data_IF_352336467283
#
_entry.id   IF_352336467283
#
_cell.length_a   1.000
_cell.length_b   1.000
_cell.length_c   1.000
_cell.angle_alpha   90.00
_cell.angle_beta   90.00
_cell.angle_gamma   90.00
#
_symmetry.space_group_name_H-M   'P 1'
#
loop_
_entity.id
_entity.type
_entity.pdbx_description
1 polymer ?
#
# COMPACT_ATOMS: atom_id res chain seq x y z
N UNK A 1 9.49 11.65 -30.37
CA UNK A 1 8.91 13.20 -29.90
C UNK A 1 10.42 14.09 -28.87
N UNK A 2 10.93 12.84 -28.00
CA UNK A 2 11.88 13.68 -27.51
C UNK A 2 13.06 12.42 -27.24
N UNK A 3 14.22 13.11 -27.27
CA UNK A 3 15.03 11.99 -27.00
C UNK A 3 15.38 11.86 -25.37
N UNK A 4 14.59 11.89 -24.48
CA UNK A 4 14.73 11.49 -22.84
C UNK A 4 14.50 10.20 -22.96
N UNK A 5 15.13 9.24 -22.40
CA UNK A 5 14.93 7.75 -22.00
C UNK A 5 14.40 7.46 -20.88
N UNK A 6 13.54 8.92 -20.06
CA UNK A 6 13.57 9.18 -18.46
C UNK A 6 11.77 8.89 -18.70
N UNK A 7 11.65 7.75 -17.85
CA UNK A 7 9.54 7.47 -18.43
C UNK A 7 8.94 7.05 -19.20
N UNK A 8 9.41 6.00 -20.34
CA UNK A 8 8.89 5.81 -20.65
C UNK A 8 7.12 5.17 -21.00
N UNK A 9 6.37 5.90 -20.98
CA UNK A 9 4.37 5.39 -21.25
C UNK A 9 4.24 5.01 -22.46
N UNK A 10 3.89 3.92 -22.59
CA UNK A 10 3.29 3.36 -23.76
C UNK A 10 1.57 3.61 -23.52
N UNK A 11 1.09 4.41 -24.84
CA UNK A 11 -0.31 4.13 -24.94
C UNK A 11 -1.17 2.82 -25.00
N UNK A 12 -2.17 2.14 -24.00
CA UNK A 12 -2.61 1.07 -24.55
C UNK A 12 -3.45 0.91 -25.45
N UNK A 13 -4.15 1.68 -26.09
CA UNK A 13 -5.07 2.14 -27.28
C UNK A 13 -4.09 1.26 -28.38
N UNK A 14 -3.02 2.14 -28.72
CA UNK A 14 -1.83 2.24 -29.90
C UNK A 14 -0.58 1.57 -30.11
N UNK A 15 -0.16 1.56 -28.58
CA UNK A 15 1.07 1.48 -28.51
C UNK A 15 2.33 2.46 -29.03
N UNK A 16 1.97 3.99 -28.99
CA UNK A 16 2.48 4.62 -28.98
C UNK A 16 3.21 4.98 -27.70
N UNK A 17 4.87 4.95 -27.53
CA UNK A 17 5.35 5.15 -26.65
C UNK A 17 6.14 6.96 -26.50
N UNK A 18 5.98 7.13 -25.60
CA UNK A 18 5.92 8.63 -24.85
C UNK A 18 6.35 8.96 -23.73
N UNK A 19 7.34 10.09 -23.58
CA UNK A 19 8.18 10.01 -22.00
C UNK A 19 6.71 10.65 -21.51
N UNK A 20 6.82 10.91 -19.65
CA UNK A 20 5.41 10.70 -19.15
C UNK A 20 5.34 11.97 -18.86
N UNK A 21 4.15 12.29 -18.36
CA UNK A 21 3.32 13.17 -18.21
C UNK A 21 4.49 14.26 -17.23
N UNK A 22 4.89 14.47 -15.97
CA UNK A 22 6.24 14.92 -15.50
C UNK A 22 7.33 14.81 -15.98
N UNK A 23 7.56 14.08 -17.21
CA UNK A 23 8.76 14.72 -17.96
C UNK A 23 8.73 15.20 -19.49
N UNK A 24 8.47 15.94 -19.61
CA UNK A 24 8.32 16.56 -20.93
C UNK A 24 6.54 16.47 -21.24
N UNK A 25 5.69 16.36 -21.24
CA UNK A 25 4.58 15.59 -20.97
C UNK A 25 3.94 15.21 -22.56
N UNK A 26 5.02 14.49 -22.89
CA UNK A 26 4.19 13.88 -24.48
C UNK A 26 3.46 13.05 -24.40
N UNK A 27 3.31 11.91 -23.06
CA UNK A 27 2.24 10.85 -23.23
C UNK A 27 1.08 11.82 -23.01
N UNK A 28 0.81 13.23 -21.85
CA UNK A 28 -0.51 13.87 -22.07
C UNK A 28 -0.78 14.63 -23.11
N UNK A 29 0.30 15.16 -24.39
CA UNK A 29 -0.02 15.64 -24.70
C UNK A 29 -0.45 14.83 -26.49
N UNK A 30 0.07 13.53 -26.67
CA UNK A 30 -0.57 12.47 -27.22
C UNK A 30 -2.13 12.32 -26.85
N UNK A 31 -2.60 12.56 -25.79
CA UNK A 31 -3.67 11.88 -25.36
C UNK A 31 -4.96 13.18 -25.86
N UNK A 32 -3.98 14.69 -25.39
CA UNK A 32 -4.73 15.88 -25.69
C UNK A 32 -5.14 16.00 -27.43
N UNK A 33 -3.96 15.52 -28.18
CA UNK A 33 -4.00 15.15 -29.43
C UNK A 33 -5.21 14.85 -30.20
N UNK A 34 -5.44 13.62 -29.52
CA UNK A 34 -6.05 12.74 -30.23
C UNK A 34 -7.63 12.91 -29.85
N UNK A 35 -8.16 13.94 -28.43
CA UNK A 35 -9.22 14.52 -28.56
C UNK A 35 -9.87 15.51 -29.82
N UNK A 36 -8.91 16.47 -30.29
CA UNK A 36 -9.32 17.30 -31.33
C UNK A 36 -10.52 16.54 -32.26
N UNK A 37 -12.01 17.10 -32.69
CA UNK A 37 -12.23 16.92 -34.34
C UNK A 37 -10.93 17.23 -34.98
N UNK A 38 -11.03 16.75 -36.05
CA UNK A 38 -9.79 17.21 -37.00
C UNK A 38 -11.08 17.68 -38.31
N UNK A 39 -11.07 19.17 -38.02
CA UNK A 39 -12.23 20.07 -38.96
C UNK A 39 -12.35 19.90 -40.29
N UNK A 40 -11.82 18.98 -40.57
CA UNK A 40 -11.61 19.11 -42.32
C UNK A 40 -11.29 17.81 -42.48
N UNK A 41 -12.17 17.01 -42.92
CA UNK A 41 -12.85 15.99 -44.25
C UNK A 41 -14.46 15.00 -44.17
N UNK A 42 -14.85 14.74 -45.42
CA UNK A 42 -15.82 14.69 -45.66
C UNK A 42 -16.19 13.17 -44.70
N UNK A 43 -17.61 13.63 -44.62
CA UNK A 43 -18.55 12.35 -43.76
C UNK A 43 -18.47 11.11 -44.75
N UNK A 44 -17.66 9.66 -44.34
CA UNK A 44 -17.83 8.61 -44.64
C UNK A 44 -17.54 7.56 -43.23
N UNK A 45 -18.41 6.78 -43.00
CA UNK A 45 -18.17 5.60 -42.13
C UNK A 45 -18.42 6.00 -40.87
N UNK A 46 -18.82 5.20 -40.24
CA UNK A 46 -18.93 4.97 -39.04
C UNK A 46 -17.49 4.38 -37.77
N UNK A 47 -16.63 5.04 -38.38
CA UNK A 47 -15.27 4.57 -36.95
C UNK A 47 -15.43 5.19 -35.57
N UNK A 48 -16.04 3.91 -35.04
CA UNK A 48 -15.97 4.18 -33.51
C UNK A 48 -14.20 5.00 -33.07
N UNK A 49 -15.02 6.25 -32.36
CA UNK A 49 -13.89 7.13 -32.22
C UNK A 49 -12.70 6.50 -30.94
N UNK A 50 -11.61 5.87 -31.43
CA UNK A 50 -10.79 5.51 -30.46
C UNK A 50 -9.99 6.64 -29.63
N UNK A 51 -10.47 6.53 -28.61
CA UNK A 51 -10.21 7.22 -27.29
C UNK A 51 -8.91 7.13 -26.87
N UNK A 52 -7.47 7.70 -26.83
CA UNK A 52 -6.41 7.10 -26.23
C UNK A 52 -6.20 7.48 -24.86
N UNK A 53 -7.27 7.21 -24.07
CA UNK A 53 -7.19 7.59 -22.67
C UNK A 53 -6.40 7.32 -21.71
N UNK A 54 -5.18 5.88 -21.68
CA UNK A 54 -4.84 4.94 -21.25
C UNK A 54 -3.63 4.86 -21.51
N UNK A 55 -2.65 5.24 -20.61
CA UNK A 55 -1.08 4.83 -20.70
C UNK A 55 -0.40 4.14 -19.83
N UNK A 56 0.63 3.33 -19.69
CA UNK A 56 1.39 1.89 -18.84
C UNK A 56 2.78 2.58 -18.92
N UNK A 57 3.50 3.22 -17.43
CA UNK A 57 4.87 3.50 -17.64
C UNK A 57 5.38 1.91 -17.93
N UNK A 58 6.58 2.03 -18.54
CA UNK A 58 7.03 0.61 -19.08
C UNK A 58 8.08 0.07 -17.75
N UNK A 59 8.45 0.82 -17.14
CA UNK A 59 9.71 0.33 -16.18
C UNK A 59 8.95 0.60 -14.80
N UNK A 60 7.64 0.90 -14.41
CA UNK A 60 7.01 0.96 -13.09
C UNK A 60 6.09 0.26 -12.91
N UNK A 61 4.90 0.13 -14.49
CA UNK A 61 4.09 -0.57 -14.87
C UNK A 61 3.04 0.48 -14.10
N UNK A 62 3.24 1.51 -13.87
CA UNK A 62 2.21 2.45 -13.65
C UNK A 62 1.37 2.89 -14.26
N UNK A 63 -0.21 2.77 -14.41
CA UNK A 63 -1.11 2.85 -15.24
C UNK A 63 -1.94 4.54 -14.96
N UNK A 64 -1.88 5.10 -15.75
CA UNK A 64 -2.54 6.11 -15.95
C UNK A 64 -3.94 6.77 -16.83
N UNK A 65 -5.09 7.00 -16.52
CA UNK A 65 -5.97 7.43 -17.19
C UNK A 65 -6.25 9.08 -17.20
N UNK A 66 -5.63 9.31 -18.50
CA UNK A 66 -5.74 11.20 -18.50
C UNK A 66 -6.93 11.76 -18.76
N UNK A 67 -8.15 10.93 -18.95
CA UNK A 67 -9.83 11.04 -18.99
C UNK A 67 -9.84 11.35 -16.98
N UNK A 68 -9.46 10.90 -16.59
CA UNK A 68 -9.88 10.31 -15.32
C UNK A 68 -8.96 11.59 -14.45
N UNK A 69 -7.98 12.23 -14.88
CA UNK A 69 -6.80 12.52 -14.26
C UNK A 69 -6.09 11.92 -13.06
N UNK A 70 -6.04 10.39 -13.22
CA UNK A 70 -5.69 9.99 -11.96
C UNK A 70 -5.02 8.55 -12.36
N UNK A 71 -4.55 7.95 -11.69
CA UNK A 71 -3.74 6.37 -11.77
C UNK A 71 -4.85 5.53 -11.67
N UNK A 72 -4.64 4.55 -12.67
CA UNK A 72 -5.37 3.65 -12.26
C UNK A 72 -4.70 2.17 -11.51
N UNK A 73 -5.87 2.59 -10.43
CA UNK A 73 -5.52 1.02 -9.05
C UNK A 73 -6.18 0.16 -9.58
N UNK A 74 -7.41 -0.05 -10.14
CA UNK A 74 -7.83 -1.20 -10.03
C UNK A 74 -8.04 -1.33 -11.64
N UNK A 75 -8.47 -2.72 -12.18
CA UNK A 75 -8.25 -3.04 -13.45
C UNK A 75 -9.91 -3.26 -13.75
N UNK A 76 -10.26 -3.33 -14.94
CA UNK A 76 -11.51 -4.29 -15.44
C UNK A 76 -11.79 -5.41 -15.54
N UNK A 77 -13.05 -5.48 -15.69
CA UNK A 77 -13.56 -7.03 -15.20
C UNK A 77 -12.94 -8.53 -15.56
N UNK A 78 -12.09 -7.94 -17.04
CA UNK A 78 -11.33 -8.88 -17.65
C UNK A 78 -9.80 -9.09 -17.62
N UNK A 79 -9.92 -8.35 -16.34
CA UNK A 79 -8.07 -7.86 -16.00
C UNK A 79 -7.02 -7.84 -17.11
N UNK A 80 -7.45 -6.88 -17.94
CA UNK A 80 -6.43 -6.95 -19.16
C UNK A 80 -5.43 -5.37 -18.54
N UNK A 81 -5.45 -5.02 -17.97
CA UNK A 81 -4.11 -4.16 -17.16
C UNK A 81 -3.41 -4.57 -16.66
N UNK A 82 -3.97 -5.85 -15.88
CA UNK A 82 -3.36 -6.80 -15.27
C UNK A 82 -2.42 -7.98 -15.89
N UNK A 83 -3.20 -8.15 -16.64
CA UNK A 83 -2.45 -8.93 -17.95
C UNK A 83 -1.13 -8.34 -18.89
N UNK A 84 -1.38 -7.33 -18.78
CA UNK A 84 0.19 -6.37 -19.72
C UNK A 84 1.25 -6.54 -18.87
N UNK A 85 0.82 -6.14 -17.63
CA UNK A 85 1.48 -6.23 -16.14
C UNK A 85 2.49 -7.24 -16.24
N UNK A 86 1.50 -8.72 -16.02
CA UNK A 86 2.12 -10.17 -16.21
C UNK A 86 3.19 -10.41 -16.62
N UNK A 87 2.90 -9.56 -18.31
CA UNK A 87 3.47 -10.07 -19.33
C UNK A 87 4.65 -9.50 -19.63
N UNK A 88 4.25 -7.99 -19.08
CA UNK A 88 6.00 -7.13 -19.35
C UNK A 88 6.75 -7.55 -18.19
N UNK A 89 6.38 -8.37 -16.83
CA UNK A 89 7.13 -8.73 -15.73
C UNK A 89 7.74 -9.83 -15.75
N UNK A 90 7.20 -10.63 -16.82
CA UNK A 90 7.61 -12.22 -17.15
C UNK A 90 8.60 -11.82 -18.03
N UNK A 91 8.47 -11.17 -19.18
CA UNK A 91 9.53 -10.31 -19.94
C UNK A 91 10.53 -10.24 -19.32
N UNK A 92 10.86 -9.15 -18.50
CA UNK A 92 11.80 -8.87 -17.57
C UNK A 92 12.52 -10.10 -16.60
N UNK A 93 11.78 -10.96 -16.04
CA UNK A 93 12.07 -11.84 -15.30
C UNK A 93 12.86 -12.72 -16.12
N UNK A 94 12.19 -12.93 -17.23
CA UNK A 94 12.85 -13.49 -18.15
C UNK A 94 14.30 -13.58 -18.36
N UNK A 95 15.13 -12.08 -18.89
CA UNK A 95 15.85 -11.57 -19.16
C UNK A 95 16.78 -11.64 -17.87
N UNK A 96 15.87 -11.32 -16.70
CA UNK A 96 17.18 -11.93 -15.60
C UNK A 96 17.37 -13.07 -14.95
N UNK A 97 16.65 -14.56 -15.57
CA UNK A 97 17.00 -15.97 -15.21
C UNK A 97 18.28 -16.18 -16.04
N UNK A 98 18.39 -15.70 -16.85
CA UNK A 98 19.78 -15.82 -17.97
C UNK A 98 20.91 -15.71 -16.90
N UNK A 99 21.07 -14.72 -15.92
CA UNK A 99 22.04 -14.44 -15.10
C UNK A 99 21.77 -15.26 -13.88
N UNK A 100 20.73 -15.77 -13.18
CA UNK A 100 20.79 -16.50 -11.94
C UNK A 100 21.05 -18.59 -12.35
N UNK A 101 20.79 -18.96 -13.54
CA UNK A 101 21.05 -20.24 -13.55
C UNK A 101 22.88 -20.21 -13.33
N UNK A 102 23.58 -19.40 -13.31
CA UNK A 102 24.82 -19.48 -12.92
C UNK A 102 25.46 -19.49 -11.61
N UNK A 103 23.84 -18.97 -10.73
CA UNK A 103 24.28 -19.00 -9.03
C UNK A 103 23.23 -20.21 -8.30
N UNK A 104 22.50 -20.54 -9.33
CA UNK A 104 21.74 -21.81 -8.74
C UNK A 104 22.10 -23.00 -8.28
N UNK A 105 23.34 -23.43 -8.93
CA UNK A 105 24.02 -24.59 -8.91
C UNK A 105 24.99 -24.92 -7.78
N UNK A 106 24.88 -24.31 -6.65
CA UNK A 106 25.65 -24.16 -5.24
C UNK A 106 25.26 -24.08 -4.18
N UNK A 107 23.48 -24.27 -4.01
CA UNK A 107 22.72 -24.27 -2.96
C UNK A 107 21.78 -25.44 -2.87
N UNK A 108 21.53 -26.43 -3.72
CA UNK A 108 20.61 -27.18 -4.05
C UNK A 108 21.02 -28.45 -3.56
N UNK A 109 21.50 -28.33 -2.15
CA UNK A 109 21.77 -29.87 -1.09
C UNK A 109 21.56 -29.51 -0.06
N UNK A 110 20.77 -28.84 0.81
CA UNK A 110 19.88 -29.03 2.04
C UNK A 110 18.45 -28.85 1.99
N UNK A 111 17.96 -30.14 1.64
CA UNK A 111 16.45 -29.88 1.65
C UNK A 111 16.07 -30.28 3.19
N UNK A 112 15.88 -28.49 3.78
CA UNK A 112 15.06 -28.54 5.14
C UNK A 112 13.63 -29.93 5.31
N UNK A 113 13.82 -30.71 5.90
CA UNK A 113 12.87 -31.43 6.17
C UNK A 113 11.88 -31.34 7.21
N UNK A 114 10.97 -30.68 6.82
CA UNK A 114 9.85 -30.06 8.35
C UNK A 114 9.58 -31.24 8.85
N UNK A 115 9.65 -30.64 9.80
CA UNK A 115 9.33 -32.05 10.80
C UNK A 115 8.08 -31.85 11.32
N UNK A 116 7.05 -32.37 10.43
CA UNK A 116 5.61 -32.61 11.00
C UNK A 116 5.37 -32.98 12.84
N UNK A 117 4.98 -32.06 14.01
CA UNK A 117 5.13 -32.33 15.26
C UNK A 117 2.62 -32.72 15.37
N UNK A 118 2.56 -33.89 14.68
CA UNK A 118 1.21 -34.48 15.09
C UNK A 118 1.13 -34.14 16.80
N UNK A 119 -0.32 -33.54 17.49
CA UNK A 119 -0.38 -33.38 18.94
C UNK A 119 -1.76 -32.97 18.25
N UNK A 120 -2.95 -34.02 18.69
CA UNK A 120 -4.47 -34.10 18.27
C UNK A 120 -5.32 -33.16 18.22
N UNK A 121 -5.81 -34.22 16.78
CA UNK A 121 -6.90 -33.85 16.16
C UNK A 121 -7.57 -32.47 15.55
N UNK A 122 -6.64 -31.29 15.77
CA UNK A 122 -7.14 -30.05 15.17
C UNK A 122 -6.12 -29.35 14.60
N UNK A 123 -6.04 -29.78 13.32
CA UNK A 123 -5.08 -28.98 12.32
C UNK A 123 -5.18 -27.69 12.02
N UNK A 124 -4.97 -26.66 12.91
CA UNK A 124 -4.71 -25.02 12.60
C UNK A 124 -3.39 -25.29 12.66
N UNK A 125 -2.70 -26.12 11.64
CA UNK A 125 -1.40 -25.07 11.42
C UNK A 125 -1.65 -23.85 10.99
N UNK A 126 -1.29 -22.78 11.63
CA UNK A 126 -1.07 -21.19 11.11
C UNK A 126 -0.11 -21.15 9.86
N UNK A 127 -1.08 -21.53 8.80
CA UNK A 127 -1.03 -20.95 7.48
C UNK A 127 -0.65 -19.75 7.05
N UNK A 128 0.58 -19.70 7.36
CA UNK A 128 1.21 -18.29 6.73
C UNK A 128 0.64 -18.16 5.45
N UNK A 129 -0.21 -17.20 5.57
CA UNK A 129 -0.86 -16.89 4.22
C UNK A 129 0.09 -15.67 3.63
N UNK A 130 0.33 -15.60 2.55
CA UNK A 130 1.24 -15.03 1.78
C UNK A 130 0.60 -13.62 1.28
N UNK A 131 1.34 -12.96 1.19
CA UNK A 131 0.37 -11.65 0.14
C UNK A 131 0.66 -11.76 -1.29
N UNK A 132 -0.36 -11.41 -2.10
CA UNK A 132 0.43 -10.91 -3.68
C UNK A 132 1.36 -10.35 -3.91
N UNK A 133 1.86 -10.22 -4.70
CA UNK A 133 2.43 -8.96 -5.19
C UNK A 133 1.56 -8.21 -6.30
N UNK A 134 1.45 -6.60 -6.26
CA UNK A 134 0.56 -6.43 -7.61
C UNK A 134 1.16 -5.47 -8.29
N UNK A 135 2.82 -5.78 -8.03
CA UNK A 135 3.48 -4.98 -9.02
C UNK A 135 4.27 -3.87 -7.71
N UNK A 136 5.92 -4.34 -7.64
CA UNK A 136 6.34 -3.82 -6.69
C UNK A 136 6.18 -3.59 -5.64
N UNK A 137 5.16 -4.22 -5.21
CA UNK A 137 4.80 -3.93 -3.35
C UNK A 137 5.36 -5.03 -2.83
N UNK A 138 6.08 -5.42 -3.01
CA UNK A 138 7.28 -6.19 -2.19
C UNK A 138 8.01 -5.85 -0.52
N UNK A 139 8.09 -3.93 -0.75
CA UNK A 139 8.14 -3.06 0.34
C UNK A 139 7.05 -3.08 1.53
N UNK A 140 5.62 -2.93 0.67
CA UNK A 140 4.66 -2.90 1.61
C UNK A 140 4.30 -4.83 1.99
N UNK A 141 4.60 -5.06 1.39
CA UNK A 141 4.29 -6.61 2.03
C UNK A 141 4.85 -7.24 2.80
N UNK A 142 6.15 -6.49 3.33
CA UNK A 142 7.09 -7.50 4.24
C UNK A 142 6.71 -6.49 5.22
N UNK A 143 6.47 -5.23 5.31
CA UNK A 143 5.78 -4.55 6.17
C UNK A 143 4.90 -4.60 7.22
N UNK A 144 3.85 -5.29 6.14
CA UNK A 144 2.05 -6.07 6.57
C UNK A 144 2.21 -7.30 7.11
N UNK A 145 3.74 -8.39 6.69
CA UNK A 145 3.62 -9.10 7.36
C UNK A 145 4.32 -8.99 8.57
N UNK A 146 5.41 -8.42 8.92
CA UNK A 146 6.26 -8.40 9.75
C UNK A 146 5.35 -7.27 10.85
N UNK A 147 4.48 -6.65 10.87
CA UNK A 147 3.38 -5.86 11.66
C UNK A 147 1.98 -6.89 12.07
N UNK A 148 1.80 -7.84 10.96
CA UNK A 148 0.53 -8.55 11.28
C UNK A 148 1.26 -9.97 12.49
N UNK A 149 2.51 -9.85 12.46
CA UNK A 149 2.99 -10.70 14.13
C UNK A 149 3.53 -10.29 14.56
N UNK A 150 3.12 -9.10 14.97
CA UNK A 150 3.09 -8.23 16.44
C UNK A 150 1.76 -8.67 17.22
N UNK A 151 2.04 -9.46 18.00
CA UNK A 151 0.62 -9.72 18.71
C UNK A 151 -0.32 -8.76 19.37
N UNK A 152 0.35 -8.35 19.83
CA UNK A 152 0.03 -7.02 20.82
C UNK A 152 -0.96 -5.98 19.92
N UNK A 153 -0.41 -5.74 18.69
CA UNK A 153 -0.52 -4.94 17.78
C UNK A 153 -2.26 -5.31 16.77
N UNK A 154 -1.71 -7.18 16.40
CA UNK A 154 -2.61 -7.55 16.04
C UNK A 154 -3.97 -7.43 16.13
N UNK A 155 -4.11 -7.89 17.71
CA UNK A 155 -5.21 -8.03 18.88
C UNK A 155 -5.87 -6.77 18.69
N UNK A 156 -5.35 -5.75 18.85
CA UNK A 156 -5.98 -4.60 18.92
C UNK A 156 -6.79 -4.06 17.76
N UNK A 157 -6.25 -4.06 16.70
CA UNK A 157 -6.91 -4.41 15.50
C UNK A 157 -8.05 -4.72 15.31
N UNK A 158 -7.82 -6.46 15.38
CA UNK A 158 -8.72 -7.34 15.20
C UNK A 158 -9.96 -7.10 16.19
N UNK A 159 -10.24 -6.64 17.57
CA UNK A 159 -10.95 -6.52 18.70
C UNK A 159 -11.71 -5.02 18.36
N UNK A 160 -10.89 -3.97 17.83
CA UNK A 160 -11.81 -3.09 16.68
C UNK A 160 -12.99 -3.19 16.41
N UNK A 161 -14.48 -2.41 16.74
CA UNK A 161 -15.50 -3.15 16.07
C UNK A 161 -15.90 -2.49 14.72
N UNK A 162 -15.87 -3.17 14.30
CA UNK A 162 -15.96 -2.94 12.61
C UNK A 162 -17.02 -2.03 12.27
N UNK A 163 -15.83 -1.34 11.55
CA UNK A 163 -16.84 0.34 11.86
C UNK A 163 -17.64 0.05 10.31
N UNK A 164 -19.38 -0.12 11.49
CA UNK A 164 -19.79 -0.15 9.75
C UNK A 164 -20.30 1.07 8.76
N UNK A 165 -19.47 1.31 7.88
CA UNK A 165 -20.28 2.19 6.73
C UNK A 165 -21.17 1.87 7.20
N UNK A 166 -22.00 3.11 7.44
CA UNK A 166 -22.99 3.12 7.50
C UNK A 166 -23.88 3.51 6.08
N UNK A 167 -24.31 2.37 5.53
CA UNK A 167 -25.24 1.90 4.37
C UNK A 167 -24.91 0.40 4.18
N UNK A 168 -26.21 -0.32 4.82
CA UNK A 168 -26.50 -1.55 4.31
C UNK A 168 -26.77 -1.89 2.72
N UNK A 169 -26.62 -3.04 2.41
CA UNK A 169 -26.73 -3.17 1.10
C UNK A 169 -25.68 -3.56 -0.08
N UNK A 170 -24.42 -3.86 0.78
CA UNK A 170 -23.43 -4.45 0.23
C UNK A 170 -22.72 -5.70 0.53
N UNK A 171 -23.56 -7.03 0.97
CA UNK A 171 -23.28 -7.88 1.27
C UNK A 171 -23.54 -8.88 0.36
N UNK A 172 -22.17 -8.84 -1.27
CA UNK A 172 -22.31 -10.09 -1.77
C UNK A 172 -21.93 -9.87 -3.49
N UNK A 173 -21.43 -8.40 -3.34
CA UNK A 173 -21.01 -8.53 -4.87
C UNK A 173 -19.57 -7.91 -4.68
N UNK A 174 -18.54 -8.68 -5.55
CA UNK A 174 -17.33 -7.94 -5.80
C UNK A 174 -17.16 -6.60 -5.79
N UNK A 175 -16.87 -5.83 -5.27
CA UNK A 175 -16.52 -4.70 -5.21
C UNK A 175 -15.32 -3.89 -6.17
N UNK A 176 -16.21 -3.42 -7.46
CA UNK A 176 -15.96 -2.67 -8.37
C UNK A 176 -15.98 -1.34 -8.12
N UNK A 177 -15.12 -0.69 -7.57
CA UNK A 177 -15.40 0.79 -7.70
C UNK A 177 -14.72 1.69 -9.06
N UNK A 178 -15.81 1.55 -9.97
CA UNK A 178 -16.26 2.25 -10.84
C UNK A 178 -16.78 3.76 -10.56
N UNK A 179 -16.10 4.87 -11.02
CA UNK A 179 -16.51 6.17 -10.81
C UNK A 179 -17.38 6.85 -9.94
N UNK A 180 -17.39 7.59 -9.35
CA UNK A 180 -17.93 8.85 -8.89
C UNK A 180 -19.24 9.02 -8.02
N UNK A 181 -18.95 8.43 -6.44
CA UNK A 181 -19.65 8.73 -5.59
C UNK A 181 -18.87 9.53 -4.36
N UNK A 182 -19.60 10.40 -4.29
CA UNK A 182 -18.62 11.24 -3.59
C UNK A 182 -18.32 11.08 -1.75
N UNK A 183 -18.37 9.93 -1.40
CA UNK A 183 -17.85 9.55 -0.46
C UNK A 183 -16.62 9.65 0.05
N UNK A 184 -16.43 10.58 0.92
CA UNK A 184 -15.15 10.70 1.38
C UNK A 184 -14.64 10.06 2.53
N UNK A 185 -15.34 8.83 2.75
CA UNK A 185 -14.58 8.50 4.04
C UNK A 185 -14.19 7.22 3.65
N UNK A 186 -12.66 7.06 3.18
CA UNK A 186 -11.72 5.77 3.40
C UNK A 186 -11.13 5.74 4.42
N UNK A 187 -10.88 5.02 4.97
CA UNK A 187 -10.25 4.72 6.61
C UNK A 187 -9.14 3.99 6.39
N UNK A 188 -7.89 4.18 7.10
CA UNK A 188 -6.68 3.09 6.78
C UNK A 188 -7.28 2.06 7.56
N UNK A 189 -7.51 2.44 8.72
CA UNK A 189 -7.63 1.99 10.36
C UNK A 189 -8.13 0.73 10.03
N UNK A 190 -9.53 0.61 9.20
CA UNK A 190 -10.00 -0.23 8.77
C UNK A 190 -9.87 -1.45 7.74
N UNK A 191 -8.92 -0.73 6.38
CA UNK A 191 -9.03 -1.56 5.68
C UNK A 191 -7.53 -2.28 5.98
N UNK A 192 -6.79 -2.11 6.83
CA UNK A 192 -5.45 -2.41 7.43
C UNK A 192 -6.26 -3.32 8.58
N UNK A 193 -6.92 -3.30 9.12
CA UNK A 193 -7.64 -3.91 10.16
C UNK A 193 -8.46 -5.68 9.44
N UNK A 194 -9.23 -5.10 8.21
CA UNK A 194 -9.77 -6.56 7.29
C UNK A 194 -8.53 -6.95 6.35
N UNK A 195 -7.19 -6.87 6.75
CA UNK A 195 -5.85 -7.04 6.23
C UNK A 195 -5.27 -8.13 7.07
N UNK A 196 -5.30 -7.74 8.31
CA UNK A 196 -5.10 -8.26 9.28
C UNK A 196 -5.58 -9.50 9.58
N UNK A 197 -7.05 -9.13 9.64
CA UNK A 197 -7.88 -10.49 10.00
C UNK A 197 -7.90 -11.67 9.00
N UNK A 198 -7.40 -11.10 7.48
CA UNK A 198 -7.69 -12.20 6.53
C UNK A 198 -6.20 -12.83 6.32
N UNK A 199 -5.49 -12.16 7.01
CA UNK A 199 -3.72 -13.03 6.95
C UNK A 199 -4.33 -13.89 8.14
N UNK A 200 -4.80 -13.36 8.90
CA UNK A 200 -4.90 -14.56 10.53
C UNK A 200 -6.32 -15.82 10.33
N UNK A 201 -6.92 -15.70 9.11
CA UNK A 201 -7.80 -16.69 8.76
C UNK A 201 -7.49 -17.48 8.53
N UNK A 202 -6.19 -17.58 7.37
CA UNK A 202 -5.39 -18.66 6.98
C UNK A 202 -6.37 -19.57 6.22
N UNK A 203 -7.04 -19.12 5.65
CA UNK A 203 -7.93 -19.85 4.39
C UNK A 203 -7.66 -20.35 3.34
N UNK A 204 -6.12 -19.22 2.76
CA UNK A 204 -5.84 -19.36 1.61
C UNK A 204 -4.32 -19.15 1.76
N UNK A 205 -3.50 -19.62 0.17
CA UNK A 205 -2.51 -19.93 0.43
C UNK A 205 -1.62 -17.77 0.42
N UNK A 206 -2.37 -17.48 -0.25
CA UNK A 206 -2.16 -15.93 -1.14
C UNK A 206 -3.55 -15.18 -1.25
N UNK A 207 -3.46 -13.70 -0.09
CA UNK A 207 -4.14 -13.08 0.17
C UNK A 207 -3.59 -11.33 -0.75
N UNK A 208 -4.60 -10.70 -1.47
CA UNK A 208 -4.54 -9.75 -2.22
C UNK A 208 -4.80 -8.34 -1.78
N UNK A 209 -4.10 -7.70 -0.77
CA UNK A 209 -4.47 -6.58 0.21
C UNK A 209 -5.12 -5.15 -0.98
N UNK A 210 -5.79 -5.40 -2.46
CA UNK A 210 -6.25 -4.39 -3.41
C UNK A 210 -6.58 -3.23 -2.37
N UNK A 211 -7.94 -3.71 -1.56
CA UNK A 211 -8.42 -2.39 -1.28
C UNK A 211 -6.92 -1.23 0.10
N UNK A 212 -6.25 -2.30 0.48
CA UNK A 212 -6.01 -1.30 1.09
C UNK A 212 -4.71 -1.24 0.26
N UNK A 213 -4.51 -1.53 -0.61
CA UNK A 213 -3.20 -0.91 -1.41
C UNK A 213 -4.10 0.78 -2.13
N UNK A 214 -5.04 0.58 -2.19
CA UNK A 214 -5.48 1.93 -3.05
C UNK A 214 -5.92 2.63 -1.90
N UNK A 215 -6.19 2.08 -0.51
CA UNK A 215 -6.39 3.55 0.46
C UNK A 215 -4.97 3.84 0.66
N UNK A 216 -3.87 3.51 0.52
CA UNK A 216 -2.46 3.61 1.42
C UNK A 216 -2.29 4.94 -0.22
N UNK A 217 -2.42 4.10 -1.61
CA UNK A 217 -2.22 5.27 -2.48
C UNK A 217 -3.35 6.65 -2.72
N UNK A 218 -4.23 6.41 -2.26
CA UNK A 218 -5.34 7.58 -2.10
C UNK A 218 -4.28 8.47 -0.91
N UNK A 219 -4.43 7.93 0.16
CA UNK A 219 -3.76 8.56 1.42
C UNK A 219 -2.70 9.46 1.38
N UNK A 220 -1.65 8.23 0.63
CA UNK A 220 0.04 8.65 0.57
C UNK A 220 0.67 8.94 -0.74
N UNK A 221 0.23 10.22 -1.28
CA UNK A 221 0.87 10.35 -2.71
C UNK A 221 2.40 10.34 -3.35
N UNK A 222 3.07 9.74 -2.30
CA UNK A 222 4.39 9.37 -2.29
C UNK A 222 4.46 8.05 -3.15
N UNK A 223 4.05 7.47 -2.51
CA UNK A 223 4.12 5.82 -2.67
C UNK A 223 2.88 5.38 -4.30
N UNK A 224 1.81 6.43 -4.27
CA UNK A 224 1.33 6.27 -5.82
C UNK A 224 2.25 5.75 -7.15
N UNK A 225 1.76 5.18 -8.07
CA UNK A 225 2.80 4.58 -8.93
C UNK A 225 3.16 3.42 -8.92
N UNK A 226 2.99 2.38 -9.48
CA UNK A 226 3.88 1.09 -9.18
C UNK A 226 5.25 0.94 -8.89
N UNK A 227 6.16 1.81 -8.68
CA UNK A 227 7.26 2.11 -8.44
C UNK A 227 8.12 1.42 -7.25
N UNK A 228 9.36 1.16 -7.16
CA UNK A 228 9.95 0.75 -5.98
C UNK A 228 10.13 1.73 -5.02
N UNK A 229 9.83 0.92 -3.39
CA UNK A 229 10.18 1.93 -2.63
C UNK A 229 10.73 1.59 -1.45
N UNK A 230 11.21 2.54 -0.65
CA UNK A 230 11.45 2.38 0.87
C UNK A 230 10.66 1.33 1.85
N UNK A 231 11.03 0.40 2.47
CA UNK A 231 10.16 -0.14 3.25
C UNK A 231 10.23 0.68 4.52
N UNK A 232 10.96 1.19 4.98
CA UNK A 232 11.33 2.02 5.94
C UNK A 232 10.64 3.25 5.76
N UNK A 233 10.56 3.51 4.96
CA UNK A 233 9.88 5.33 4.45
C UNK A 233 8.08 4.59 4.69
N UNK A 234 8.35 3.69 4.12
CA UNK A 234 6.70 3.37 4.14
C UNK A 234 6.30 2.84 5.08
N UNK A 235 6.93 2.00 5.64
CA UNK A 235 6.44 1.83 7.88
C UNK A 235 6.15 2.97 8.62
N UNK A 236 7.01 4.14 8.25
CA UNK A 236 6.90 5.44 9.02
C UNK A 236 5.28 5.85 8.82
N UNK A 237 5.42 6.30 7.30
CA UNK A 237 4.31 6.92 7.09
C UNK A 237 2.99 5.79 7.05
N UNK A 238 3.00 5.08 7.14
CA UNK A 238 1.69 3.74 7.90
C UNK A 238 1.38 3.35 9.21
N UNK A 239 2.45 4.12 9.78
CA UNK A 239 2.19 3.97 11.86
C UNK A 239 1.92 5.42 11.90
N UNK A 240 2.41 7.06 11.29
CA UNK A 240 2.07 7.85 11.42
C UNK A 240 0.61 7.95 10.79
N UNK A 241 -0.05 7.64 10.05
CA UNK A 241 -1.38 7.96 9.82
C UNK A 241 -1.91 6.91 10.55
N UNK A 242 -1.95 5.52 10.32
CA UNK A 242 -2.33 5.34 11.69
C UNK A 242 -2.78 5.95 13.14
N UNK A 243 -1.64 6.08 13.43
CA UNK A 243 -1.60 7.44 14.87
C UNK A 243 -2.62 8.36 14.68
N UNK A 244 -2.76 9.09 14.04
CA UNK A 244 -3.45 10.48 13.18
C UNK A 244 -5.13 10.15 13.00
N UNK A 245 -5.31 8.65 12.40
CA UNK A 245 -6.56 8.15 12.24
C UNK A 245 -7.43 7.31 13.22
N UNK A 246 -6.75 7.34 13.99
CA UNK A 246 -7.56 6.61 15.70
C UNK A 246 -6.98 7.85 16.70
N UNK A 247 -6.23 8.83 16.43
CA UNK A 247 -6.57 10.07 17.44
C UNK A 247 -7.75 10.80 16.75
N UNK A 248 -8.04 10.67 15.19
CA UNK A 248 -9.14 11.68 15.15
C UNK A 248 -10.53 11.12 14.77
N UNK A 249 -10.33 9.06 14.55
CA UNK A 249 -11.97 8.66 14.48
C UNK A 249 -12.52 8.41 15.96
N UNK A 250 -12.09 8.82 17.37
CA UNK A 250 -12.81 8.65 18.23
C UNK A 250 -13.81 9.67 18.57
N UNK A 251 -14.04 10.77 17.81
CA UNK A 251 -15.14 11.39 17.84
C UNK A 251 -16.65 11.06 17.79
N UNK A 252 -17.34 10.32 19.40
CA UNK A 252 -18.18 10.19 20.41
C UNK A 252 -18.43 9.36 21.00
N UNK A 253 -17.44 8.74 20.99
CA UNK A 253 -17.48 7.37 22.46
C UNK A 253 -16.50 7.74 22.99
N UNK A 254 -16.96 8.79 24.45
CA UNK A 254 -15.60 8.85 25.23
C UNK A 254 -16.02 6.79 26.40
N UNK A 255 -14.68 6.47 25.95
CA UNK A 255 -14.31 5.20 26.43
C UNK A 255 -13.89 5.70 28.03
N UNK A 256 -14.55 6.37 28.66
CA UNK A 256 -14.85 5.99 30.16
C UNK A 256 -15.14 4.82 30.21
N UNK A 257 -14.30 4.44 30.99
CA UNK A 257 -14.85 2.36 31.12
C UNK A 257 -13.80 1.55 30.71
N UNK A 258 -12.32 1.35 30.67
CA UNK A 258 -11.68 0.49 31.75
C UNK A 258 -10.58 1.33 31.83
N UNK A 259 -10.05 1.42 32.95
CA UNK A 259 -8.79 1.69 33.80
C UNK A 259 -8.96 2.66 34.91
N UNK A 260 -9.92 2.30 36.32
CA UNK A 260 -9.76 3.04 37.12
C UNK A 260 -11.18 1.36 37.81
N UNK A 261 -10.60 0.74 38.51
CA UNK A 261 -9.76 1.63 39.64
C UNK A 261 -8.13 0.68 40.19
N UNK A 262 -7.45 1.26 41.31
CA UNK A 262 -6.26 0.51 42.08
C UNK A 262 -4.84 1.41 41.22
N UNK A 263 -4.38 2.47 40.94
CA UNK A 263 -3.26 2.87 42.34
C UNK A 263 -3.23 4.38 42.29
N UNK A 264 -3.08 5.13 43.11
CA UNK A 264 -2.24 6.24 43.03
C UNK A 264 -0.99 6.19 43.40
N UNK A 265 -0.37 6.30 42.52
CA UNK A 265 1.40 6.69 42.22
C UNK A 265 1.62 7.59 41.23
N UNK A 266 2.10 8.49 41.09
CA UNK A 266 3.18 8.83 40.18
C UNK A 266 2.88 9.55 39.26
N UNK A 267 2.59 10.92 38.52
CA UNK A 267 3.10 11.25 37.33
C UNK A 267 4.18 11.08 36.97
N UNK A 268 4.42 9.72 35.88
CA UNK A 268 5.49 9.77 35.19
C UNK A 268 5.29 8.31 34.16
N UNK A 269 5.73 8.69 32.91
CA UNK A 269 5.74 8.04 31.60
C UNK A 269 4.56 7.93 30.53
N UNK A 270 4.05 8.47 30.34
CA UNK A 270 3.38 8.50 28.99
C UNK A 270 4.53 9.20 27.75
N UNK A 271 4.70 8.67 26.75
CA UNK A 271 5.00 9.01 25.49
C UNK A 271 4.02 9.69 25.04
N UNK A 272 3.69 10.69 25.08
CA UNK A 272 2.57 11.67 24.52
C UNK A 272 3.23 12.47 23.40
N UNK A 273 3.82 11.72 22.18
CA UNK A 273 4.05 12.76 21.00
C UNK A 273 2.63 13.42 20.62
N UNK A 274 2.39 14.83 21.25
CA UNK A 274 1.44 15.62 20.65
C UNK A 274 0.12 14.88 20.87
N UNK A 275 -0.73 14.65 21.23
CA UNK A 275 -1.99 14.22 21.68
C UNK A 275 -2.35 13.17 22.65
N UNK A 276 -3.40 12.29 22.11
CA UNK A 276 -3.70 10.87 23.10
C UNK A 276 -2.94 9.91 22.42
N UNK A 277 -2.37 9.12 23.28
CA UNK A 277 -1.57 7.68 23.24
C UNK A 277 -2.50 6.70 22.41
N UNK A 278 -1.95 6.39 21.29
CA UNK A 278 -2.62 5.13 20.39
C UNK A 278 -1.76 3.90 20.45
N UNK A 279 -2.35 3.30 20.26
CA UNK A 279 -1.63 1.71 19.91
C UNK A 279 -0.01 2.19 19.42
N UNK A 280 -0.03 2.55 18.41
CA UNK A 280 1.06 2.47 17.70
C UNK A 280 2.04 3.20 18.44
N UNK A 281 1.84 4.45 19.65
CA UNK A 281 3.22 5.03 20.58
C UNK A 281 3.17 4.12 21.28
N UNK A 282 1.74 2.94 21.93
CA UNK A 282 2.24 2.17 22.98
C UNK A 282 3.24 1.43 22.72
N UNK A 283 3.24 0.92 21.67
CA UNK A 283 3.90 -0.54 21.02
C UNK A 283 5.66 -0.15 20.16
N UNK A 284 4.99 1.04 19.52
CA UNK A 284 6.68 1.57 18.81
C UNK A 284 7.20 2.71 19.28
N UNK A 285 6.36 3.20 20.31
CA UNK A 285 7.05 5.28 20.91
C UNK A 285 7.92 4.75 22.24
N UNK A 286 9.08 5.81 21.46
CA UNK A 286 10.03 5.71 23.29
C UNK A 286 10.26 7.13 23.30
N UNK A 287 11.58 7.68 24.00
CA UNK A 287 12.07 8.62 24.17
C UNK A 287 13.48 8.60 24.22
N UNK A 288 14.22 9.41 23.44
CA UNK A 288 15.71 8.97 23.67
C UNK A 288 16.08 10.65 24.28
N UNK A 289 16.70 10.27 25.36
CA UNK A 289 17.65 11.56 26.16
C UNK A 289 18.75 11.75 25.12
N UNK A 290 18.72 12.39 25.01
CA UNK A 290 20.34 13.34 24.21
C UNK A 290 20.60 13.82 25.50
N UNK A 291 22.02 13.66 25.97
CA UNK A 291 22.99 14.39 27.02
C UNK A 291 24.19 15.27 26.06
N UNK A 292 24.24 16.22 26.21
CA UNK A 292 25.55 17.14 25.82
C UNK A 292 25.79 17.70 27.27
N UNK A 293 27.52 17.30 26.97
CA UNK A 293 28.30 17.52 28.16
C UNK A 293 29.30 18.84 27.85
N UNK A 294 29.21 20.10 28.37
CA UNK A 294 30.39 20.51 27.92
C UNK A 294 32.20 20.16 28.92
N UNK A 295 32.92 19.98 28.10
CA UNK A 295 34.00 19.21 28.58
C UNK A 295 34.91 20.55 29.51
N UNK A 296 34.28 21.99 29.10
CA UNK A 296 35.75 22.69 29.84
C UNK A 296 34.71 23.36 31.00
N UNK A 297 32.98 24.09 30.82
CA UNK A 297 32.42 24.43 32.12
C UNK A 297 31.75 23.25 32.82
N UNK A 298 31.55 22.46 32.51
CA UNK A 298 31.31 20.78 32.61
C UNK A 298 29.22 20.89 33.02
N UNK A 299 28.92 22.08 31.70
CA UNK A 299 27.75 22.30 31.79
C UNK A 299 26.89 21.27 31.41
N UNK A 300 25.88 20.48 32.17
CA UNK A 300 25.02 19.42 30.83
C UNK A 300 24.14 20.35 30.36
N UNK A 301 23.61 19.51 29.56
CA UNK A 301 22.42 19.92 28.56
C UNK A 301 21.36 18.19 28.03
N UNK A 302 20.19 18.61 29.30
CA UNK A 302 19.47 17.38 28.38
C UNK A 302 18.06 17.48 27.11
N UNK A 303 18.00 16.83 26.05
CA UNK A 303 16.54 16.77 25.26
C UNK A 303 16.21 15.51 25.48
N UNK A 304 15.22 15.49 25.21
CA UNK A 304 14.16 14.44 25.77
C UNK A 304 13.00 14.37 24.21
N UNK A 305 13.95 13.60 23.11
CA UNK A 305 13.47 13.82 21.88
C UNK A 305 12.67 12.32 21.86
N UNK A 306 11.24 12.45 21.56
CA UNK A 306 10.51 11.53 20.89
C UNK A 306 10.79 10.39 19.77
N UNK A 307 10.59 9.13 19.47
CA UNK A 307 11.09 8.17 18.06
C UNK A 307 9.39 7.51 18.25
N UNK A 308 9.86 6.86 17.06
CA UNK A 308 8.87 5.64 16.50
C UNK A 308 9.52 5.29 15.66
#
# INVERSE_FOLDING_TARGET
VCRSNKSPWVCLTCSSVHCGRYVNGHAKKHYEDAQIPMTNHKKTEKQEKVQHTVCMDCSSYSTYCYRCDDFVVNDTKLGLVQKVREHLQNLENSAFTSDRHRKRKLLENSSLNSKLLKVNGSTTALCATGLRNLGNTCFMNAILQSLSNIQQFCCYFKELPAVELRNGKTAGRRTYHTRSQGDNNVSLVEEFRKTLCALWQGSQTAFSPESLFYVVWKIMPNFRGYQQQDAHEFMRYLLDHLHLELQGGFNGVSRSVILQENSNLSASNKCCINGASTVVTAIFGGILQNEVNCLICGTESRKFDPFL
#
